data_IF_112522926948
#
_entry.id   IF_112522926948
#
_cell.length_a   1.000
_cell.length_b   1.000
_cell.length_c   1.000
_cell.angle_alpha   90.00
_cell.angle_beta   90.00
_cell.angle_gamma   90.00
#
_symmetry.space_group_name_H-M   'P 1'
#
loop_
_entity.id
_entity.type
_entity.pdbx_description
1 polymer ?
#
# COMPACT_ATOMS: atom_id res chain seq x y z
N UNK A 1 19.22 -4.29 -1.92
CA UNK A 1 19.36 -3.95 -3.03
C UNK A 1 18.95 -2.12 -2.79
N UNK A 2 19.69 -1.34 -3.48
CA UNK A 2 19.23 -0.07 -3.96
C UNK A 2 19.14 0.68 -5.34
N UNK A 3 18.16 1.78 -5.48
CA UNK A 3 18.34 2.20 -6.80
C UNK A 3 18.99 3.85 -6.30
N UNK A 4 18.55 4.59 -5.20
CA UNK A 4 18.67 5.60 -4.98
C UNK A 4 20.27 5.50 -4.61
N UNK A 5 20.81 7.07 -5.27
CA UNK A 5 22.98 6.95 -4.90
C UNK A 5 23.09 7.23 -3.76
N UNK A 6 22.26 8.16 -2.82
CA UNK A 6 22.35 8.45 -1.45
C UNK A 6 22.35 7.56 -0.25
N UNK A 7 21.26 6.87 -0.97
CA UNK A 7 20.35 5.41 0.12
C UNK A 7 21.78 4.84 0.26
N UNK A 8 22.38 4.04 -1.15
CA UNK A 8 23.42 3.05 -1.26
C UNK A 8 24.72 3.96 -0.26
N UNK A 9 24.92 4.84 0.07
CA UNK A 9 26.31 5.25 1.21
C UNK A 9 25.83 5.05 1.94
N UNK A 10 24.61 5.53 3.16
CA UNK A 10 23.93 5.15 3.82
C UNK A 10 23.61 3.73 4.47
N UNK A 11 23.41 2.76 3.36
CA UNK A 11 23.61 1.74 3.87
C UNK A 11 24.57 0.93 4.19
N UNK A 12 25.99 1.30 3.43
CA UNK A 12 27.27 0.24 3.31
C UNK A 12 27.61 0.58 4.64
N UNK A 13 27.33 0.84 6.09
CA UNK A 13 28.10 0.59 7.35
C UNK A 13 26.72 -0.40 7.69
N UNK A 14 25.84 -0.76 7.23
CA UNK A 14 24.66 -1.55 8.27
C UNK A 14 24.47 -3.56 7.46
N UNK A 15 25.15 -2.92 6.33
CA UNK A 15 25.39 -4.04 5.12
C UNK A 15 26.62 -4.96 4.89
N UNK A 16 26.50 -6.16 5.16
CA UNK A 16 28.26 -6.70 4.42
C UNK A 16 28.01 -6.36 2.67
N UNK A 17 26.84 -6.40 1.93
CA UNK A 17 27.12 -5.74 0.45
C UNK A 17 25.80 -5.39 0.22
N UNK A 18 26.25 -4.27 -0.93
CA UNK A 18 24.97 -3.39 -1.19
C UNK A 18 25.05 -2.64 -2.50
N UNK A 19 24.21 -3.43 -3.17
CA UNK A 19 24.19 -3.18 -4.74
C UNK A 19 22.93 -2.39 -5.29
N UNK A 20 23.55 -1.35 -6.61
CA UNK A 20 22.97 -0.61 -6.99
C UNK A 20 22.11 -0.87 -8.29
N UNK A 21 20.79 -2.06 -8.02
CA UNK A 21 20.16 -2.33 -9.03
C UNK A 21 18.80 -1.72 -9.35
N UNK A 22 17.87 -1.81 -10.27
CA UNK A 22 16.58 -1.38 -10.53
C UNK A 22 15.60 -3.24 -10.84
N UNK A 23 14.40 -3.01 -10.27
CA UNK A 23 13.50 -4.24 -9.68
C UNK A 23 12.46 -4.13 -11.36
N UNK A 24 13.13 -3.19 -11.55
CA UNK A 24 12.46 -2.97 -12.98
C UNK A 24 13.06 -3.62 -13.94
N UNK A 25 14.47 -3.53 -13.77
CA UNK A 25 15.69 -4.92 -15.08
C UNK A 25 14.95 -5.99 -14.56
N UNK A 26 14.59 -6.64 -15.78
CA UNK A 26 14.49 -8.61 -15.91
C UNK A 26 15.28 -9.30 -15.66
N UNK A 27 17.13 -8.53 -15.31
CA UNK A 27 17.80 -9.55 -14.90
C UNK A 27 18.31 -9.12 -13.96
N UNK A 28 17.47 -8.70 -13.00
CA UNK A 28 18.06 -8.13 -11.07
C UNK A 28 18.71 -9.60 -10.78
N UNK A 29 17.95 -10.59 -10.90
CA UNK A 29 18.00 -11.34 -9.72
C UNK A 29 18.65 -12.52 -10.41
N UNK A 30 19.02 -12.41 -11.69
CA UNK A 30 20.57 -13.09 -11.53
C UNK A 30 21.78 -12.82 -11.40
N UNK A 31 22.03 -11.45 -12.13
CA UNK A 31 22.82 -10.85 -11.26
C UNK A 31 23.50 -10.44 -9.58
N UNK A 32 22.27 -10.93 -9.26
CA UNK A 32 22.45 -11.18 -7.79
C UNK A 32 22.62 -12.69 -7.22
N UNK A 33 22.38 -13.84 -8.13
CA UNK A 33 22.50 -15.14 -7.81
C UNK A 33 23.93 -14.89 -8.07
N UNK A 34 24.53 -14.82 -9.13
CA UNK A 34 25.83 -14.52 -9.58
C UNK A 34 27.00 -14.25 -8.98
N UNK A 35 26.34 -13.39 -8.10
CA UNK A 35 27.28 -12.38 -6.94
C UNK A 35 27.13 -13.12 -5.30
N UNK A 36 25.91 -13.09 -5.08
CA UNK A 36 25.92 -13.42 -3.71
C UNK A 36 25.50 -15.20 -3.80
N UNK A 37 24.58 -15.76 -4.74
CA UNK A 37 24.28 -17.22 -4.38
C UNK A 37 22.72 -17.04 -4.01
N UNK A 38 21.80 -18.12 -3.62
CA UNK A 38 20.79 -18.25 -2.85
C UNK A 38 20.58 -17.86 -1.03
N UNK A 39 19.74 -17.67 -1.16
CA UNK A 39 19.33 -16.98 0.23
C UNK A 39 18.17 -17.57 0.84
N UNK A 40 18.47 -17.54 2.48
CA UNK A 40 17.41 -18.10 2.84
C UNK A 40 16.45 -17.35 3.69
N UNK A 41 15.90 -16.15 3.34
CA UNK A 41 15.38 -14.81 3.27
C UNK A 41 15.57 -14.18 2.37
N UNK A 42 14.20 -13.36 1.42
CA UNK A 42 14.48 -12.29 0.40
C UNK A 42 13.34 -11.48 0.96
N UNK A 43 13.61 -10.43 2.13
CA UNK A 43 12.78 -9.73 2.29
C UNK A 43 12.33 -8.14 1.41
N UNK A 44 10.84 -7.55 1.04
CA UNK A 44 10.43 -6.46 0.18
C UNK A 44 9.59 -5.87 1.46
N UNK A 45 10.28 -4.95 2.32
CA UNK A 45 9.27 -3.98 2.93
C UNK A 45 9.18 -2.73 2.37
N UNK A 46 7.75 -2.81 1.60
CA UNK A 46 7.57 -1.46 1.09
C UNK A 46 7.91 -1.18 0.05
N UNK A 47 8.09 -2.29 -0.90
CA UNK A 47 8.83 -2.24 -2.41
C UNK A 47 7.99 -2.36 -3.29
N UNK A 48 6.93 -3.00 -3.31
CA UNK A 48 6.01 -4.29 -4.80
C UNK A 48 5.05 -3.01 -4.88
N UNK A 49 4.81 -1.68 -4.04
CA UNK A 49 3.82 -0.93 -4.55
C UNK A 49 4.69 0.13 -5.70
N UNK A 50 5.72 0.21 -5.87
CA UNK A 50 6.76 0.87 -6.60
C UNK A 50 7.59 0.57 -8.17
N UNK A 51 7.05 -0.86 -7.80
CA UNK A 51 7.24 -1.20 -9.17
C UNK A 51 6.32 -1.50 -10.05
N UNK A 52 6.83 -1.74 -11.29
CA UNK A 52 5.81 -1.56 -12.50
C UNK A 52 5.09 -3.13 -12.86
N UNK A 53 5.79 -3.97 -12.60
CA UNK A 53 5.59 -5.37 -12.52
C UNK A 53 5.51 -6.40 -11.29
N UNK A 54 5.26 -6.13 -10.04
CA UNK A 54 5.34 -6.69 -9.05
C UNK A 54 5.19 -8.42 -9.26
N UNK A 55 4.43 -8.66 -10.17
CA UNK A 55 4.42 -10.30 -9.84
C UNK A 55 5.87 -10.81 -10.63
N UNK A 56 6.66 -10.44 -11.62
CA UNK A 56 7.87 -10.74 -11.97
C UNK A 56 8.90 -10.53 -10.81
N UNK A 57 8.74 -9.09 -9.92
CA UNK A 57 9.64 -8.98 -9.08
C UNK A 57 9.48 -10.07 -7.70
N UNK A 58 8.64 -10.63 -7.46
CA UNK A 58 8.11 -11.70 -6.36
C UNK A 58 8.53 -12.73 -7.21
N UNK A 59 8.47 -12.83 -8.85
CA UNK A 59 9.00 -14.33 -9.22
C UNK A 59 10.33 -14.37 -8.80
N UNK A 60 11.40 -13.43 -9.20
CA UNK A 60 12.34 -13.28 -9.44
C UNK A 60 13.21 -13.46 -7.71
N UNK A 61 12.34 -12.88 -6.43
CA UNK A 61 12.14 -12.76 -5.50
C UNK A 61 12.58 -14.39 -5.27
N UNK A 62 11.84 -15.24 -5.85
CA UNK A 62 11.32 -16.42 -5.08
C UNK A 62 12.76 -16.93 -5.74
N UNK A 63 13.37 -17.07 -7.03
CA UNK A 63 14.61 -17.62 -8.01
C UNK A 63 15.49 -17.76 -6.97
N UNK A 64 15.78 -16.40 -6.35
CA UNK A 64 16.70 -16.44 -5.30
C UNK A 64 16.35 -17.28 -4.38
N UNK A 65 16.11 -18.04 -3.97
CA UNK A 65 15.33 -18.68 -2.63
C UNK A 65 16.43 -20.15 -2.79
N UNK A 66 16.95 -20.20 -1.54
CA UNK A 66 17.33 -21.55 -1.31
C UNK A 66 16.04 -22.54 -1.30
N UNK A 67 16.74 -24.11 -0.76
CA UNK A 67 15.78 -25.12 -0.50
C UNK A 67 15.17 -25.13 0.78
N UNK A 68 15.40 -24.24 1.17
CA UNK A 68 14.95 -24.40 3.02
C UNK A 68 14.25 -22.60 3.03
N UNK A 69 14.66 -21.75 1.92
CA UNK A 69 14.28 -19.84 2.21
C UNK A 69 12.88 -19.99 1.52
N UNK A 70 12.79 -18.41 2.26
CA UNK A 70 11.48 -17.58 2.28
C UNK A 70 11.08 -16.29 1.70
N UNK A 71 10.25 -15.65 1.11
CA UNK A 71 10.10 -14.32 0.95
C UNK A 71 9.32 -14.21 2.08
N UNK A 72 9.73 -12.79 2.68
CA UNK A 72 8.86 -11.95 3.88
C UNK A 72 8.45 -10.65 2.96
N UNK A 73 7.10 -10.13 2.70
CA UNK A 73 6.47 -8.87 1.92
C UNK A 73 5.88 -8.22 3.06
N UNK A 74 6.50 -6.91 3.11
CA UNK A 74 5.30 -5.58 3.44
C UNK A 74 4.64 -5.57 2.68
N UNK A 75 2.93 -5.23 2.18
CA UNK A 75 2.57 -4.58 1.17
C UNK A 75 1.46 -3.50 2.17
N UNK A 76 1.25 -2.79 1.59
CA UNK A 76 0.57 -0.82 1.68
C UNK A 76 -1.26 -1.77 1.66
N UNK A 77 -2.20 -0.86 2.31
CA UNK A 77 -3.39 -1.89 1.66
C UNK A 77 -4.46 -0.40 1.75
N UNK A 78 -4.88 -0.20 0.13
CA UNK A 78 -5.45 0.54 -0.38
C UNK A 78 -6.92 0.59 0.40
N UNK A 79 -7.60 -0.33 0.76
CA UNK A 79 -8.81 -0.45 1.48
C UNK A 79 -8.87 -0.04 2.76
N UNK A 80 -7.99 0.54 3.35
CA UNK A 80 -8.14 1.72 4.54
C UNK A 80 -9.05 2.16 4.32
N UNK A 81 -10.08 2.85 5.41
CA UNK A 81 -10.92 3.21 5.16
C UNK A 81 -10.62 5.11 5.37
N UNK A 82 -9.57 5.30 5.95
CA UNK A 82 -9.22 6.92 5.73
C UNK A 82 -8.67 7.02 4.22
N UNK A 83 -8.62 6.00 3.08
CA UNK A 83 -7.93 6.38 1.82
C UNK A 83 -9.49 5.85 1.04
N UNK A 84 -10.70 5.37 1.86
CA UNK A 84 -11.71 5.37 0.95
C UNK A 84 -12.49 6.79 1.58
N UNK A 85 -12.32 7.60 2.24
CA UNK A 85 -12.62 8.84 3.01
C UNK A 85 -12.24 9.84 1.60
N UNK A 86 -10.57 9.71 1.39
CA UNK A 86 -10.24 10.27 0.55
C UNK A 86 -10.57 10.69 -1.08
N UNK A 87 -11.34 8.87 -1.48
CA UNK A 87 -11.51 8.65 -2.40
C UNK A 87 -13.59 9.63 -2.72
N UNK A 88 -14.11 8.82 -1.39
CA UNK A 88 -15.36 9.78 -1.72
C UNK A 88 -15.27 11.08 -1.49
N UNK A 89 -14.32 12.18 -0.56
CA UNK A 89 -14.36 13.12 -0.74
C UNK A 89 -13.42 14.01 -1.85
N UNK A 90 -13.21 13.35 -2.69
CA UNK A 90 -13.09 13.07 -4.44
C UNK A 90 -11.46 13.81 -4.16
N UNK A 91 -10.46 13.88 -2.96
CA UNK A 91 -9.00 14.26 -2.68
C UNK A 91 -8.32 13.39 -2.62
N UNK A 92 -7.44 12.92 -3.22
CA UNK A 92 -6.86 11.43 -2.95
C UNK A 92 -5.28 12.53 -2.37
N UNK A 93 -5.12 12.41 -0.92
CA UNK A 93 -4.18 13.32 -0.29
C UNK A 93 -2.62 12.89 -0.88
N UNK A 94 -2.18 12.86 -1.68
CA UNK A 94 -0.79 12.53 -2.44
C UNK A 94 0.11 12.73 -1.43
N UNK A 95 1.01 12.21 -0.52
CA UNK A 95 1.82 12.55 0.09
C UNK A 95 3.68 12.44 -0.64
N UNK A 96 4.31 12.52 0.38
CA UNK A 96 5.95 12.09 0.13
C UNK A 96 6.03 10.97 1.49
N UNK A 97 5.29 10.09 1.75
CA UNK A 97 5.36 9.16 2.51
C UNK A 97 3.54 8.78 3.02
N UNK A 98 3.19 7.34 3.09
CA UNK A 98 2.17 7.06 3.67
C UNK A 98 1.29 5.74 2.62
N UNK A 99 0.20 5.26 2.81
CA UNK A 99 -0.75 4.89 1.54
C UNK A 99 -0.78 5.20 0.18
N UNK A 100 -0.90 6.74 0.54
CA UNK A 100 -1.19 7.30 -0.72
C UNK A 100 0.03 8.09 -0.71
N UNK A 101 1.54 7.86 -0.80
CA UNK A 101 2.83 7.91 -1.51
C UNK A 101 2.92 8.12 -2.99
N UNK A 102 2.83 9.63 -3.60
CA UNK A 102 3.21 10.07 -4.19
C UNK A 102 4.03 8.98 -5.60
N UNK A 103 4.60 7.99 -5.11
CA UNK A 103 5.44 7.18 -5.92
C UNK A 103 4.74 5.37 -6.25
N UNK A 104 3.81 5.33 -4.65
CA UNK A 104 3.20 4.17 -5.54
C UNK A 104 1.98 4.19 -6.72
N UNK A 105 2.64 3.42 -7.41
CA UNK A 105 2.23 3.39 -8.88
C UNK A 105 1.32 1.55 -8.75
N UNK A 106 1.20 1.00 -8.38
CA UNK A 106 0.38 -0.69 -7.71
C UNK A 106 -0.26 -0.18 -6.10
N UNK A 107 -1.96 -0.23 -6.50
CA UNK A 107 -2.45 -0.16 -4.91
C UNK A 107 -3.30 -1.48 -4.96
N UNK A 108 -3.60 -2.70 -3.49
CA UNK A 108 -3.47 -3.82 -3.29
C UNK A 108 -4.30 -4.04 -2.04
N UNK A 109 -5.85 -4.52 -2.40
CA UNK A 109 -6.55 -4.86 -1.57
C UNK A 109 -6.06 -6.33 -0.62
N UNK A 110 -6.54 -6.57 0.46
CA UNK A 110 -6.31 -8.12 1.07
C UNK A 110 -5.79 -9.06 0.21
N UNK A 111 -7.64 -9.45 -0.43
CA UNK A 111 -7.11 -10.58 -1.68
C UNK A 111 -6.25 -10.26 -2.33
N UNK A 112 -5.94 -9.20 -3.12
CA UNK A 112 -5.02 -8.79 -4.07
C UNK A 112 -3.52 -9.53 -3.82
N UNK A 113 -3.30 -9.00 -2.37
CA UNK A 113 -1.73 -9.48 -2.00
C UNK A 113 -1.87 -10.68 -1.76
N UNK A 114 -2.79 -11.54 -1.21
CA UNK A 114 -2.98 -13.38 -1.10
C UNK A 114 -2.68 -13.64 -2.87
N UNK A 115 -3.79 -13.32 -3.70
CA UNK A 115 -3.89 -13.51 -5.41
C UNK A 115 -1.92 -13.40 -5.77
N UNK A 116 -1.46 -12.13 -5.54
CA UNK A 116 -0.09 -11.51 -5.84
C UNK A 116 0.82 -12.70 -5.71
N UNK A 117 0.90 -13.46 -3.93
CA UNK A 117 1.79 -14.63 -4.11
C UNK A 117 1.64 -15.45 -4.10
N UNK A 118 0.13 -16.29 -4.28
CA UNK A 118 -0.30 -17.16 -4.29
C UNK A 118 -0.11 -17.44 -6.12
N UNK A 119 -0.20 -16.57 -6.92
CA UNK A 119 -0.03 -16.55 -8.69
C UNK A 119 1.59 -16.43 -8.85
N UNK A 120 2.41 -16.56 -7.78
CA UNK A 120 4.21 -16.85 -8.25
C UNK A 120 3.88 -18.16 -7.35
N UNK A 121 3.52 -19.17 -7.37
CA UNK A 121 3.30 -20.71 -6.69
C UNK A 121 4.15 -20.37 -5.47
N UNK A 122 3.83 -19.24 -4.68
CA UNK A 122 4.42 -19.46 -2.92
C UNK A 122 2.90 -19.54 -2.11
N UNK A 123 3.10 -19.82 -1.22
CA UNK A 123 2.20 -20.19 -0.30
C UNK A 123 2.53 -19.46 0.83
N UNK A 124 1.50 -19.09 1.58
CA UNK A 124 1.37 -18.23 2.97
C UNK A 124 1.47 -18.69 4.32
N UNK A 125 2.42 -18.79 4.95
CA UNK A 125 2.53 -19.55 6.21
C UNK A 125 2.69 -18.94 7.00
N UNK A 126 2.48 -17.76 7.02
CA UNK A 126 2.72 -16.38 8.65
C UNK A 126 2.04 -15.08 8.12
N UNK A 127 1.54 -14.87 8.42
CA UNK A 127 0.64 -13.23 8.31
C UNK A 127 0.34 -12.51 9.45
N UNK A 128 0.67 -11.18 9.38
CA UNK A 128 0.61 -10.04 10.48
C UNK A 128 -0.34 -9.01 9.65
N UNK A 129 -1.36 -8.42 10.78
CA UNK A 129 -2.11 -6.97 9.87
C UNK A 129 -1.55 -5.80 11.13
N UNK A 130 -0.65 -4.77 10.11
CA UNK A 130 -0.34 -3.66 10.70
C UNK A 130 -1.77 -3.02 10.85
N UNK A 131 -1.93 -2.86 12.26
CA UNK A 131 -3.55 -2.11 12.40
C UNK A 131 -3.09 -0.67 13.00
N UNK A 132 -3.44 0.38 12.36
CA UNK A 132 -3.61 1.78 12.44
C UNK A 132 -5.24 2.70 12.35
N UNK A 133 -5.41 2.75 13.18
CA UNK A 133 -7.00 3.50 13.02
C UNK A 133 -6.83 5.36 12.31
N UNK A 134 -7.50 5.23 11.71
CA UNK A 134 -7.94 7.17 10.67
C UNK A 134 -6.95 8.00 11.57
N UNK A 135 -7.22 8.10 12.90
CA UNK A 135 -6.45 9.19 13.37
C UNK A 135 -4.81 9.06 13.88
N UNK A 136 -4.60 7.76 13.83
CA UNK A 136 -3.16 7.24 13.59
C UNK A 136 -2.01 7.37 12.24
N UNK A 137 -3.12 7.84 11.25
CA UNK A 137 -2.66 7.97 9.89
C UNK A 137 -2.23 9.57 9.03
N UNK A 138 -1.60 9.64 8.29
CA UNK A 138 -1.43 11.12 8.01
C UNK A 138 -3.12 11.43 7.22
N UNK A 139 -3.74 11.10 7.31
CA UNK A 139 -5.27 11.07 7.07
C UNK A 139 -6.28 12.33 7.76
N UNK A 140 -5.59 12.02 9.19
CA UNK A 140 -6.17 12.10 10.44
C UNK A 140 -7.05 13.13 10.36
N UNK A 141 -6.59 14.50 9.67
CA UNK A 141 -7.28 15.40 9.65
C UNK A 141 -8.30 15.49 8.76
N UNK A 142 -8.18 14.67 7.83
CA UNK A 142 -9.19 14.29 6.46
C UNK A 142 -10.36 13.93 7.68
N UNK A 143 -10.66 12.53 7.68
CA UNK A 143 -11.03 11.66 8.32
C UNK A 143 -11.63 12.56 9.56
N UNK A 144 -11.10 13.13 10.44
CA UNK A 144 -12.06 13.78 11.43
C UNK A 144 -12.85 15.29 11.08
N UNK A 145 -12.90 15.23 9.80
CA UNK A 145 -14.18 16.48 9.04
C UNK A 145 -14.97 15.41 8.40
N UNK A 146 -15.00 14.17 8.28
CA UNK A 146 -15.89 13.40 7.63
C UNK A 146 -17.07 13.27 8.37
N UNK A 147 -18.71 13.45 7.59
CA UNK A 147 -20.13 12.77 8.34
C UNK A 147 -19.94 11.76 9.47
N UNK A 148 -20.25 11.66 10.40
CA UNK A 148 -20.32 10.70 11.30
C UNK A 148 -20.98 9.44 10.77
N UNK A 149 -22.00 9.31 10.23
CA UNK A 149 -22.73 8.32 9.78
C UNK A 149 -21.48 7.96 8.83
N UNK A 150 -20.88 8.37 7.90
CA UNK A 150 -20.10 7.93 6.57
C UNK A 150 -19.09 7.56 7.44
N UNK A 151 -18.10 7.82 8.15
CA UNK A 151 -16.95 7.00 9.69
C UNK A 151 -17.96 5.82 9.76
N UNK A 152 -18.58 5.88 10.45
CA UNK A 152 -19.23 4.53 10.91
C UNK A 152 -19.83 3.68 9.73
N UNK A 153 -20.25 4.03 8.76
CA UNK A 153 -20.35 3.33 6.92
C UNK A 153 -18.93 2.48 6.70
N UNK A 154 -17.68 3.04 6.75
CA UNK A 154 -16.69 2.82 6.21
C UNK A 154 -16.35 1.90 7.18
N UNK A 155 -15.66 2.70 8.48
CA UNK A 155 -15.56 1.34 9.69
C UNK A 155 -15.84 0.01 9.77
N UNK A 156 -17.55 -0.65 8.98
CA UNK A 156 -18.09 -1.53 8.90
C UNK A 156 -17.18 -2.66 7.98
N UNK A 157 -16.33 -2.14 7.03
CA UNK A 157 -15.05 -2.69 6.58
C UNK A 157 -14.52 -3.88 7.77
N UNK A 158 -14.62 -5.10 8.03
CA UNK A 158 -13.60 -5.51 8.51
C UNK A 158 -12.09 -4.61 9.00
N UNK A 159 -11.47 -4.69 7.44
CA UNK A 159 -10.54 -4.60 7.59
C UNK A 159 -10.23 -2.80 7.52
N UNK A 160 -10.98 -2.46 7.90
CA UNK A 160 -10.96 -0.50 7.92
C UNK A 160 -9.65 0.18 8.35
N UNK A 161 -9.00 -0.56 9.41
CA UNK A 161 -8.03 -0.63 10.18
C UNK A 161 -6.61 -1.19 9.79
N UNK A 162 -6.73 -2.06 8.71
CA UNK A 162 -5.70 -2.51 8.68
C UNK A 162 -4.64 -1.91 7.44
N UNK A 163 -3.97 -1.16 7.97
CA UNK A 163 -2.62 -0.39 7.37
C UNK A 163 -1.92 -0.86 6.47
N UNK A 164 -0.98 -2.03 6.69
CA UNK A 164 -0.41 -2.72 6.16
C UNK A 164 -0.20 -4.30 6.53
N UNK A 165 -0.48 -5.45 4.98
CA UNK A 165 -0.23 -6.29 6.08
C UNK A 165 1.59 -6.90 5.14
N UNK A 166 1.76 -7.83 6.41
CA UNK A 166 3.04 -8.12 6.63
C UNK A 166 3.07 -9.82 6.11
N UNK A 167 3.47 -10.68 5.25
CA UNK A 167 3.78 -11.96 5.33
C UNK A 167 4.65 -12.90 5.18
N UNK A 168 5.00 -13.92 5.80
CA UNK A 168 6.02 -14.93 5.58
C UNK A 168 5.49 -16.03 4.21
N UNK A 169 5.99 -16.11 3.31
CA UNK A 169 5.70 -17.13 2.42
C UNK A 169 6.70 -17.94 1.66
N UNK A 170 6.56 -19.46 1.66
CA UNK A 170 7.67 -19.92 0.35
C UNK A 170 7.35 -20.56 -0.86
N UNK A 171 7.91 -21.12 -1.52
CA UNK A 171 6.90 -22.28 -2.32
C UNK A 171 5.92 -22.95 -2.50
N UNK A 172 5.51 -23.03 -2.84
CA UNK A 172 3.77 -23.80 -2.84
C UNK A 172 4.30 -25.36 -2.02
N UNK A 173 5.36 -26.35 -2.77
CA UNK A 173 6.06 -27.48 -2.98
C UNK A 173 6.36 -27.49 -1.51
N UNK A 174 6.89 -26.67 -0.92
CA UNK A 174 7.55 -26.97 0.71
C UNK A 174 6.68 -26.42 1.62
N UNK A 175 5.80 -25.81 0.96
CA UNK A 175 4.39 -25.18 2.15
C UNK A 175 3.88 -26.31 3.12
N UNK A 176 4.22 -26.26 4.65
CA UNK A 176 3.19 -26.73 5.40
C UNK A 176 1.92 -26.79 5.91
N UNK A 177 1.90 -25.37 5.65
CA UNK A 177 0.56 -24.41 5.70
C UNK A 177 0.24 -23.74 5.03
N UNK A 178 -1.28 -23.14 4.86
CA UNK A 178 -1.43 -22.50 3.98
C UNK A 178 -2.77 -21.24 4.71
N UNK A 179 -2.46 -20.07 5.32
CA UNK A 179 -3.11 -19.08 5.27
C UNK A 179 -3.91 -18.44 4.66
N UNK A 180 -5.35 -18.52 4.74
CA UNK A 180 -5.79 -17.64 3.76
C UNK A 180 -6.26 -16.20 4.29
N UNK A 181 -5.50 -15.04 4.07
CA UNK A 181 -5.95 -13.99 4.78
C UNK A 181 -6.88 -13.27 4.96
N UNK A 182 -8.26 -13.50 4.43
CA UNK A 182 -9.17 -13.62 4.01
C UNK A 182 -10.41 -14.03 5.78
N UNK A 183 -9.46 -15.58 6.35
CA UNK A 183 -9.73 -15.70 7.81
C UNK A 183 -8.31 -15.44 8.85
N UNK A 184 -7.83 -14.16 8.58
CA UNK A 184 -6.73 -13.83 9.64
C UNK A 184 -7.20 -13.22 10.32
N UNK A 185 -7.41 -13.11 11.89
CA UNK A 185 -8.11 -12.15 12.49
C UNK A 185 -7.24 -10.91 12.74
N UNK A 186 -8.27 -9.82 12.28
CA UNK A 186 -7.47 -8.20 12.83
C UNK A 186 -7.54 -7.61 14.01
N UNK A 187 -5.90 -7.69 14.49
CA UNK A 187 -6.28 -7.62 16.34
C UNK A 187 -6.66 -5.53 16.30
N UNK A 188 -7.07 -5.34 17.84
CA UNK A 188 -7.44 -3.82 17.88
C UNK A 188 -5.61 -3.49 17.88
N UNK A 189 -5.27 -2.26 17.17
CA UNK A 189 -3.95 -1.61 18.05
C UNK A 189 -3.81 -1.56 19.39
N UNK A 190 -2.73 -1.99 19.66
CA UNK A 190 -2.14 -1.74 20.92
C UNK A 190 -2.19 -0.46 21.41
N UNK A 191 -2.77 -0.14 22.67
CA UNK A 191 -3.28 0.56 23.14
C UNK A 191 -1.89 2.09 23.56
N UNK A 192 -0.99 1.82 23.54
CA UNK A 192 0.52 2.72 23.58
C UNK A 192 0.75 3.02 22.01
N UNK A 193 0.45 1.98 21.34
CA UNK A 193 0.82 2.27 20.07
C UNK A 193 0.23 3.31 19.47
N UNK A 194 -1.40 3.63 19.74
CA UNK A 194 -2.30 4.15 19.23
C UNK A 194 -1.68 5.84 19.89
N UNK A 195 -2.03 5.67 21.39
CA UNK A 195 -1.54 6.94 21.42
C UNK A 195 -0.48 7.50 21.05
N UNK A 196 0.76 7.04 20.93
CA UNK A 196 2.20 7.44 20.46
C UNK A 196 1.92 7.89 18.68
N UNK A 197 1.41 7.27 17.82
CA UNK A 197 0.77 7.49 16.64
C UNK A 197 -0.27 9.07 16.59
N UNK A 198 -1.24 8.67 17.42
CA UNK A 198 -2.11 9.96 17.54
C UNK A 198 -1.61 11.03 18.08
N UNK A 199 -0.37 11.05 18.98
CA UNK A 199 0.06 12.21 19.24
C UNK A 199 1.47 12.84 17.88
N UNK A 200 1.87 11.79 17.52
CA UNK A 200 3.20 12.16 16.49
C UNK A 200 1.94 12.41 15.28
N UNK A 201 0.92 12.50 14.81
CA UNK A 201 -0.05 12.53 13.43
C UNK A 201 -1.07 13.51 13.84
N UNK A 202 -1.10 14.69 15.69
CA UNK A 202 -2.13 15.41 15.37
C UNK A 202 -0.89 16.44 15.50
N UNK A 203 0.33 16.10 15.70
CA UNK A 203 1.62 17.50 15.52
C UNK A 203 1.83 18.15 13.99
N UNK A 204 1.09 17.46 12.88
CA UNK A 204 1.30 17.49 11.39
C UNK A 204 0.09 18.22 11.37
N UNK A 205 0.48 19.92 11.19
CA UNK A 205 -0.80 20.39 10.80
C UNK A 205 -1.03 20.44 8.90
N UNK A 206 -2.32 20.56 8.50
CA UNK A 206 -2.17 20.55 7.34
C UNK A 206 -1.75 22.10 6.54
N UNK A 207 -1.01 22.34 5.51
CA UNK A 207 -0.47 23.02 5.40
C UNK A 207 -1.51 24.54 4.88
N UNK A 208 -1.13 25.80 5.23
CA UNK A 208 -1.78 26.85 4.93
C UNK A 208 -2.53 26.71 4.00
N UNK A 209 -2.36 26.51 2.85
CA UNK A 209 -2.54 26.18 0.99
C UNK A 209 -3.74 24.99 0.84
N UNK A 210 -3.57 24.51 2.11
CA UNK A 210 -4.71 23.34 1.67
C UNK A 210 -6.67 23.72 1.25
N UNK A 211 -6.62 22.80 0.12
CA UNK A 211 -7.91 23.02 -0.18
C UNK A 211 -8.97 22.61 1.08
N UNK A 212 -9.57 23.56 1.62
CA UNK A 212 -10.76 22.76 3.14
C UNK A 212 -12.29 22.44 2.58
N UNK A 213 -12.08 22.51 1.43
CA UNK A 213 -13.27 22.10 0.27
C UNK A 213 -13.91 20.52 0.86
N UNK A 214 -14.92 20.30 0.72
CA UNK A 214 -15.06 18.29 1.16
C UNK A 214 -16.40 18.61 -0.29
N UNK A 215 -16.59 17.21 -0.57
CA UNK A 215 -18.21 16.94 -1.37
C UNK A 215 -18.50 16.10 -0.20
N UNK A 216 -18.87 16.03 1.00
CA UNK A 216 -19.37 15.34 1.90
C UNK A 216 -19.99 16.21 2.75
N UNK A 217 -21.18 16.59 3.08
CA UNK A 217 -21.76 17.45 4.44
C UNK A 217 -22.95 16.37 4.88
N UNK A 218 -23.39 16.84 5.82
CA UNK A 218 -24.13 16.46 6.61
C UNK A 218 -25.32 16.03 6.45
N UNK A 219 -25.66 16.30 4.96
CA UNK A 219 -26.77 16.03 4.11
C UNK A 219 -27.33 17.13 2.95
N UNK A 220 -27.19 16.56 1.93
CA UNK A 220 -27.91 17.09 0.61
C UNK A 220 -27.59 16.09 -0.23
N UNK A 221 -29.13 15.56 -0.92
CA UNK A 221 -29.60 15.13 -2.08
C UNK A 221 -28.71 15.08 -3.04
N UNK A 222 -28.10 14.27 -3.89
CA UNK A 222 -27.92 14.26 -5.19
C UNK A 222 -28.97 14.93 -6.01
N UNK A 223 -28.72 15.99 -6.39
CA UNK A 223 -29.97 16.40 -7.79
C UNK A 223 -29.68 16.34 -8.52
N UNK A 224 -30.09 14.84 -8.75
CA UNK A 224 -30.30 14.36 -10.40
C UNK A 224 -31.40 15.65 -11.16
N UNK A 225 -30.60 16.55 -12.04
CA UNK A 225 -31.18 17.27 -12.44
C UNK A 225 -31.43 16.35 -14.05
N UNK A 226 -32.42 15.73 -14.38
CA UNK A 226 -32.88 15.40 -15.53
C UNK A 226 -33.38 16.32 -16.40
N UNK A 227 -32.29 17.18 -16.82
CA UNK A 227 -32.17 18.09 -17.77
C UNK A 227 -31.17 17.98 -18.75
N UNK A 228 -31.79 17.56 -20.53
CA UNK A 228 -31.05 18.01 -21.10
C UNK A 228 -29.90 18.63 -21.37
N UNK A 229 -28.47 18.87 -21.19
CA UNK A 229 -27.74 19.41 -21.26
C UNK A 229 -27.61 19.24 -22.56
N UNK A 230 -26.93 20.57 -23.22
CA UNK A 230 -26.64 20.70 -24.62
C UNK A 230 -24.91 20.22 -24.38
N UNK A 231 -24.66 18.89 -24.94
CA UNK A 231 -23.02 18.23 -25.12
C UNK A 231 -22.82 19.18 -26.16
N UNK A 232 -22.49 20.65 -26.71
CA UNK A 232 -21.80 21.24 -27.53
C UNK A 232 -21.26 21.81 -28.33
N UNK A 233 -20.83 22.08 -27.25
CA UNK A 233 -19.94 23.71 -27.34
C UNK A 233 -18.50 24.10 -27.08
N UNK A 234 -17.91 22.79 -26.47
CA UNK A 234 -16.43 22.81 -26.47
C UNK A 234 -15.89 22.10 -27.02
N UNK A 235 -16.36 20.81 -27.55
CA UNK A 235 -15.52 19.84 -28.85
C UNK A 235 -15.65 20.74 -30.00
N UNK A 236 -16.36 21.45 -30.48
CA UNK A 236 -16.26 22.12 -31.71
C UNK A 236 -15.10 22.95 -31.85
N UNK A 237 -14.18 23.41 -31.06
CA UNK A 237 -13.23 24.37 -31.13
C UNK A 237 -11.99 23.62 -30.93
N UNK A 238 -11.82 22.14 -30.45
CA UNK A 238 -10.81 21.67 -30.75
C UNK A 238 -10.29 20.76 -32.04
N UNK A 239 -10.97 20.70 -32.62
CA UNK A 239 -11.18 19.95 -33.76
C UNK A 239 -12.05 21.12 -34.68
N UNK A 240 -11.30 22.17 -35.27
CA UNK A 240 -11.41 22.83 -36.65
C UNK A 240 -11.59 21.87 -38.11
N UNK A 241 -12.40 22.46 -38.69
CA UNK A 241 -12.59 22.10 -39.99
C UNK A 241 -11.63 22.25 -41.47
#
# INVERSE_FOLDING_TARGET
>A
MEIEPEALEKLKPFARSVYKLDLNDPTWHQNIEDLEGKFDVVIAADVLEHVYDPWRVLNGMKALLNDTGSVILSIPHVGHSAVAACLLDEDFQYGPWGLLDKTHIRFFGIKNVQALIQSQGLEIEQAEYVVRTPQMTEFAHRWARLPEDVRNALERNRYSHVYQVVTRSVPRERAVGKIDLMSVDVPAPEKKVASYWESVMSSFSPGNDSDLRSTMGDGVAVRVHSGRTPIGRFARRLFGS
#
